data_IF_321769082831
#
_entry.id   IF_321769082831
#
_cell.length_a   1.000
_cell.length_b   1.000
_cell.length_c   1.000
_cell.angle_alpha   90.00
_cell.angle_beta   90.00
_cell.angle_gamma   90.00
#
_symmetry.space_group_name_H-M   'P 1'
#
loop_
_entity.id
_entity.type
_entity.pdbx_description
1 polymer ?
#
# COMPACT_ATOMS: atom_id res chain seq x y z
N UNK A 1 -13.90 -21.11 3.31
CA UNK A 1 -14.99 -20.32 2.58
C UNK A 1 -14.30 -19.35 2.21
N UNK A 2 -14.44 -18.42 0.76
CA UNK A 2 -14.08 -17.65 0.47
C UNK A 2 -14.57 -15.80 1.24
N UNK A 3 -13.71 -15.03 1.39
CA UNK A 3 -14.36 -14.07 2.29
C UNK A 3 -14.61 -13.03 1.55
N UNK A 4 -15.04 -12.77 0.76
CA UNK A 4 -16.13 -12.21 -0.39
C UNK A 4 -15.47 -10.67 0.52
N UNK A 5 -15.66 -10.08 1.33
CA UNK A 5 -15.23 -8.96 2.79
C UNK A 5 -13.62 -8.56 2.48
N UNK A 6 -13.03 -9.44 2.76
CA UNK A 6 -11.73 -9.18 2.16
C UNK A 6 -11.34 -8.75 0.45
N UNK A 7 -12.13 -9.39 -0.29
CA UNK A 7 -11.96 -9.15 -1.62
C UNK A 7 -12.77 -7.92 -2.23
N UNK A 8 -13.45 -7.39 -1.52
CA UNK A 8 -13.90 -6.09 -1.55
C UNK A 8 -13.47 -4.83 -0.90
N UNK A 9 -12.51 -4.94 0.00
CA UNK A 9 -11.81 -4.31 0.89
C UNK A 9 -10.49 -3.79 0.21
N UNK A 10 -9.77 -5.20 -0.28
CA UNK A 10 -8.79 -4.92 -1.50
C UNK A 10 -8.85 -4.39 -2.58
N UNK A 11 -10.16 -4.75 -3.06
CA UNK A 11 -10.65 -3.94 -4.39
C UNK A 11 -10.48 -2.24 -4.42
N UNK A 12 -11.26 -1.95 -3.23
CA UNK A 12 -11.63 -0.56 -2.76
C UNK A 12 -10.57 0.33 -2.40
N UNK A 13 -9.83 -0.30 -2.02
CA UNK A 13 -8.35 -0.13 -1.28
C UNK A 13 -7.49 0.06 -2.39
N UNK A 14 -7.20 -0.82 -3.65
CA UNK A 14 -6.58 -0.63 -5.10
C UNK A 14 -7.02 0.64 -5.26
N UNK A 15 -8.50 0.36 -5.86
CA UNK A 15 -8.65 1.66 -6.84
C UNK A 15 -8.68 3.15 -6.09
N UNK A 16 -8.70 3.31 -5.03
CA UNK A 16 -8.48 4.22 -3.88
C UNK A 16 -7.01 4.92 -4.16
N UNK A 17 -5.96 4.24 -4.62
CA UNK A 17 -4.66 4.38 -4.69
C UNK A 17 -4.53 5.38 -5.80
N UNK A 18 -5.49 5.14 -7.09
CA UNK A 18 -5.36 6.35 -8.04
C UNK A 18 -5.73 7.73 -7.48
N UNK A 19 -6.99 7.95 -7.06
CA UNK A 19 -6.59 9.59 -6.36
C UNK A 19 -5.85 9.80 -5.32
N UNK A 20 -5.57 8.99 -4.69
CA UNK A 20 -4.77 9.21 -3.47
C UNK A 20 -3.16 9.53 -4.26
N UNK A 21 -2.61 8.63 -5.36
CA UNK A 21 -1.18 9.43 -5.48
C UNK A 21 -1.89 10.11 -6.75
N UNK A 22 -2.70 10.71 -6.95
CA UNK A 22 -3.03 11.80 -8.30
C UNK A 22 -3.37 13.17 -7.27
N UNK A 23 -3.61 13.18 -5.60
CA UNK A 23 -3.42 14.08 -4.55
C UNK A 23 -2.28 14.35 -4.69
N UNK A 24 -1.53 12.96 -4.10
CA UNK A 24 -0.08 13.18 -4.12
C UNK A 24 1.01 13.83 -5.08
N UNK A 25 0.58 13.23 -6.32
CA UNK A 25 1.74 14.18 -7.32
C UNK A 25 1.70 15.45 -7.15
N UNK A 26 0.14 16.17 -7.16
CA UNK A 26 -0.11 17.09 -7.43
C UNK A 26 0.17 18.29 -6.34
N UNK A 27 -0.07 17.59 -5.06
CA UNK A 27 0.02 18.60 -4.20
C UNK A 27 1.31 18.46 -3.31
N UNK A 28 2.59 17.27 -3.40
CA UNK A 28 3.75 17.32 -2.78
C UNK A 28 4.80 16.86 -3.53
N UNK A 29 4.60 16.65 -4.95
CA UNK A 29 5.52 16.60 -5.99
C UNK A 29 5.64 17.81 -6.25
N UNK A 30 7.29 18.41 -6.20
CA UNK A 30 7.59 19.78 -7.09
C UNK A 30 7.33 20.08 -8.01
N UNK A 31 6.91 20.76 -9.27
CA UNK A 31 6.90 21.14 -11.09
C UNK A 31 5.79 19.88 -10.81
N UNK A 32 5.29 19.05 -10.75
CA UNK A 32 4.17 18.15 -10.97
C UNK A 32 2.92 19.05 -11.51
N UNK A 33 2.43 20.08 -10.53
CA UNK A 33 1.06 20.34 -10.87
C UNK A 33 1.61 21.85 -10.76
N UNK A 34 1.09 22.91 -11.43
CA UNK A 34 0.98 24.35 -11.39
C UNK A 34 -0.10 24.59 -9.77
N UNK A 35 -0.96 24.00 -9.27
CA UNK A 35 -1.72 24.30 -8.29
C UNK A 35 -1.31 24.59 -6.95
N UNK A 36 -2.03 25.58 -6.95
CA UNK A 36 -1.50 26.66 -5.21
C UNK A 36 -1.66 25.37 -3.78
N UNK A 37 -0.73 24.97 -3.68
CA UNK A 37 -0.91 24.07 -2.38
C UNK A 37 -1.63 24.71 -1.09
N UNK A 38 -1.20 26.11 -1.57
CA UNK A 38 -2.20 26.82 0.16
C UNK A 38 -3.49 26.44 -0.25
N UNK A 39 -4.17 26.60 -1.33
CA UNK A 39 -5.83 26.62 -1.81
C UNK A 39 -6.45 25.87 -0.45
N UNK A 40 -7.71 26.48 0.20
CA UNK A 40 -8.98 25.47 0.48
C UNK A 40 -8.85 23.44 -0.52
N UNK A 41 -9.25 24.00 -1.27
CA UNK A 41 -9.09 22.40 -2.51
C UNK A 41 -7.85 21.66 -2.15
N UNK A 42 -6.53 22.03 -2.33
CA UNK A 42 -5.55 21.52 -2.07
C UNK A 42 -4.79 21.19 -0.68
N UNK A 43 -5.53 21.94 0.55
CA UNK A 43 -5.93 21.54 1.92
C UNK A 43 -7.01 20.41 2.44
N UNK A 44 -8.00 20.51 1.60
CA UNK A 44 -8.99 19.11 1.89
C UNK A 44 -8.26 17.88 1.27
N UNK A 45 -7.16 18.01 -0.27
CA UNK A 45 -6.86 17.08 -0.76
C UNK A 45 -5.35 16.51 0.37
N UNK A 46 -5.31 16.80 0.90
CA UNK A 46 -3.85 16.42 1.75
C UNK A 46 -4.82 16.05 3.08
N UNK A 47 -5.84 16.62 3.47
CA UNK A 47 -6.52 15.84 4.41
C UNK A 47 -7.09 14.40 4.08
N UNK A 48 -7.48 14.23 3.18
CA UNK A 48 -7.89 13.15 2.38
C UNK A 48 -7.11 11.97 2.34
N UNK A 49 -5.30 12.16 1.73
CA UNK A 49 -4.27 11.89 1.39
C UNK A 49 -3.70 11.26 2.99
N UNK A 50 -3.77 11.93 4.29
CA UNK A 50 -3.53 12.04 5.79
C UNK A 50 -4.03 10.87 5.99
N UNK A 51 -5.52 10.68 5.94
CA UNK A 51 -6.55 10.32 6.61
C UNK A 51 -6.53 8.79 5.91
N UNK A 52 -6.46 8.57 4.30
CA UNK A 52 -6.21 7.42 4.28
C UNK A 52 -5.15 6.87 4.22
N UNK A 53 -3.59 6.80 4.04
CA UNK A 53 -2.45 6.69 3.91
C UNK A 53 -2.18 6.04 5.44
N UNK A 54 -2.69 6.31 6.76
CA UNK A 54 -2.30 5.94 7.73
C UNK A 54 -2.69 4.92 8.13
N UNK A 55 -3.97 4.20 7.42
CA UNK A 55 -4.13 2.55 7.72
C UNK A 55 -4.54 1.98 6.23
N UNK A 56 -3.77 2.22 5.16
CA UNK A 56 -4.55 2.01 4.12
C UNK A 56 -3.46 0.49 3.64
N UNK A 57 -2.39 0.82 3.95
CA UNK A 57 -1.11 -0.36 3.75
C UNK A 57 -1.23 -1.45 4.69
N UNK A 58 -0.95 -0.79 6.07
CA UNK A 58 -0.95 -1.79 7.03
C UNK A 58 -2.31 -2.75 6.87
N UNK A 59 -3.64 -2.48 6.73
CA UNK A 59 -4.82 -3.20 6.31
C UNK A 59 -4.43 -3.82 5.30
N UNK A 60 -3.68 -3.92 4.13
CA UNK A 60 -3.40 -4.51 2.69
C UNK A 60 -2.14 -5.57 3.80
N UNK A 61 -1.55 -5.50 4.23
CA UNK A 61 -0.46 -6.13 5.09
C UNK A 61 -0.76 -7.26 5.82
N UNK A 62 -2.20 -6.49 6.62
CA UNK A 62 -2.53 -7.77 7.12
C UNK A 62 -3.74 -8.50 6.45
N UNK A 63 -4.60 -7.89 5.50
CA UNK A 63 -5.28 -9.43 4.85
C UNK A 63 -4.28 -10.10 4.11
N UNK A 64 -3.25 -9.63 3.39
CA UNK A 64 -1.85 -10.47 3.15
C UNK A 64 -1.74 -11.58 4.24
N UNK A 65 -1.44 -11.52 5.33
CA UNK A 65 -1.13 -11.96 6.09
C UNK A 65 -1.93 -13.01 6.36
N UNK A 66 -3.38 -12.83 6.90
CA UNK A 66 -4.41 -13.79 6.56
C UNK A 66 -4.04 -14.60 5.40
N UNK A 67 -4.11 -14.38 4.68
CA UNK A 67 -4.19 -15.03 3.15
C UNK A 67 -3.38 -15.53 3.09
N UNK A 68 -2.02 -15.46 4.02
CA UNK A 68 -0.56 -16.51 3.77
C UNK A 68 -0.87 -17.81 4.48
N UNK A 69 -1.57 -17.19 6.02
CA UNK A 69 -1.98 -18.12 7.18
C UNK A 69 -3.44 -19.32 6.51
N UNK A 70 -3.72 -18.88 5.81
CA UNK A 70 -5.43 -19.70 5.03
C UNK A 70 -4.51 -20.45 3.63
N UNK A 71 -3.18 -20.15 3.02
CA UNK A 71 -2.79 -20.60 1.86
C UNK A 71 -1.93 -21.61 2.68
N UNK A 72 -1.18 -21.76 3.71
CA UNK A 72 -0.19 -22.43 4.39
C UNK A 72 -1.25 -23.94 4.82
N UNK A 73 -2.39 -23.25 5.27
CA UNK A 73 -3.20 -24.63 5.64
C UNK A 73 -3.83 -25.07 4.78
N UNK A 74 -3.12 -25.04 3.44
CA UNK A 74 -3.71 -26.00 2.48
C UNK A 74 -2.54 -26.65 1.17
N UNK A 75 -1.40 -26.03 1.65
CA UNK A 75 -0.36 -25.99 0.23
C UNK A 75 0.53 -26.70 1.22
N UNK A 76 1.63 -26.99 0.64
CA UNK A 76 3.06 -27.47 1.13
C UNK A 76 4.21 -26.02 1.12
N UNK A 77 4.93 -25.95 2.12
CA UNK A 77 5.62 -24.77 2.08
C UNK A 77 6.32 -24.49 0.83
N UNK A 78 6.99 -25.60 0.12
CA UNK A 78 7.17 -25.32 -1.61
C UNK A 78 6.75 -24.64 -2.85
N UNK A 79 5.21 -25.23 -2.73
CA UNK A 79 3.68 -24.77 -3.59
C UNK A 79 3.62 -22.99 -3.15
N UNK A 80 3.42 -22.85 -1.94
CA UNK A 80 3.65 -21.24 -1.38
C UNK A 80 4.92 -20.31 -1.77
N UNK A 81 5.73 -20.88 -1.36
CA UNK A 81 7.14 -19.97 -2.13
C UNK A 81 6.68 -19.77 -3.53
N UNK A 82 6.67 -20.81 -4.13
CA UNK A 82 6.94 -21.21 -6.22
C UNK A 82 5.54 -19.80 -6.42
N UNK A 83 4.46 -19.50 -5.79
CA UNK A 83 3.06 -18.84 -5.73
C UNK A 83 3.64 -17.59 -5.61
N UNK A 84 4.16 -17.15 -4.38
CA UNK A 84 4.61 -15.66 -4.16
C UNK A 84 5.81 -14.99 -5.03
N UNK A 85 7.08 -16.37 -5.67
CA UNK A 85 7.91 -15.69 -6.57
C UNK A 85 7.57 -15.38 -7.69
N UNK A 86 6.71 -16.22 -8.34
CA UNK A 86 5.67 -16.27 -9.40
C UNK A 86 5.08 -15.02 -9.40
N UNK A 87 4.17 -14.57 -8.46
CA UNK A 87 2.87 -13.43 -8.03
C UNK A 87 3.72 -12.18 -7.71
N UNK A 88 4.40 -12.09 -6.98
CA UNK A 88 5.19 -10.57 -6.12
C UNK A 88 6.72 -10.43 -7.36
N UNK A 89 7.61 -11.48 -7.11
CA UNK A 89 8.72 -11.22 -7.84
C UNK A 89 8.81 -10.99 -9.30
N UNK A 90 7.88 -11.39 -10.19
CA UNK A 90 8.38 -12.06 -11.12
C UNK A 90 7.42 -10.43 -11.88
N UNK A 91 6.37 -10.04 -11.44
CA UNK A 91 5.41 -8.52 -11.73
C UNK A 91 6.21 -7.50 -10.96
N UNK A 92 7.12 -7.36 -9.63
CA UNK A 92 8.17 -6.55 -9.10
C UNK A 92 9.33 -6.12 -10.06
N UNK A 93 9.85 -7.19 -10.75
CA UNK A 93 11.04 -7.09 -11.51
C UNK A 93 10.90 -6.48 -13.26
N UNK A 94 9.84 -7.56 -13.92
CA UNK A 94 8.78 -6.80 -15.44
C UNK A 94 8.83 -5.35 -15.25
N UNK A 95 8.26 -4.82 -13.85
CA UNK A 95 7.91 -3.38 -13.73
C UNK A 95 9.32 -2.83 -14.10
N UNK A 96 10.23 -2.64 -12.69
CA UNK A 96 11.31 -2.22 -12.74
C UNK A 96 12.07 -2.17 -14.39
N UNK A 97 12.02 -3.41 -15.12
CA UNK A 97 12.88 -3.48 -16.51
C UNK A 97 12.06 -2.25 -17.63
N UNK A 98 10.98 -2.71 -17.40
CA UNK A 98 9.55 -2.21 -18.44
C UNK A 98 9.57 -0.37 -18.00
N UNK A 99 8.17 -0.51 -16.89
CA UNK A 99 7.29 0.38 -16.51
C UNK A 99 8.09 1.54 -15.34
N UNK A 100 9.30 1.23 -14.74
CA UNK A 100 10.00 1.84 -13.86
C UNK A 100 10.57 2.84 -15.21
N UNK A 101 11.39 2.60 -16.20
CA UNK A 101 12.12 3.79 -16.90
C UNK A 101 11.09 4.23 -17.04
N UNK A 102 10.01 4.02 -17.92
CA UNK A 102 9.40 4.87 -18.22
C UNK A 102 8.45 6.23 -17.27
N UNK A 103 8.30 5.34 -16.22
CA UNK A 103 7.79 6.49 -15.12
C UNK A 103 8.69 7.53 -14.88
N UNK A 104 10.27 6.56 -14.55
CA UNK A 104 10.81 8.08 -14.07
C UNK A 104 11.55 8.91 -15.57
N UNK A 105 11.26 8.52 -16.91
CA UNK A 105 11.95 9.43 -17.66
C UNK A 105 10.56 10.53 -17.96
N UNK A 106 9.47 10.07 -17.44
CA UNK A 106 8.30 10.92 -17.19
C UNK A 106 7.40 11.83 -15.90
N UNK A 107 8.97 11.26 -15.18
CA UNK A 107 8.98 11.78 -14.06
C UNK A 107 9.13 13.82 -13.85
N UNK A 108 8.49 14.36 -13.01
CA UNK A 108 8.49 15.90 -13.30
C UNK A 108 10.04 16.70 -13.32
N UNK A 109 10.98 16.22 -12.09
CA UNK A 109 12.45 16.52 -12.25
C UNK A 109 13.34 16.18 -13.32
N UNK A 110 12.73 15.60 -14.40
CA UNK A 110 13.58 15.37 -15.50
C UNK A 110 13.82 16.64 -16.69
N UNK A 111 14.78 16.86 -16.80
CA UNK A 111 15.16 18.77 -17.39
C UNK A 111 15.23 18.24 -18.97
N UNK A 112 15.63 17.08 -19.51
CA UNK A 112 16.00 16.95 -20.76
C UNK A 112 14.72 17.35 -21.91
N UNK A 113 15.38 16.96 -23.09
CA UNK A 113 14.51 16.99 -24.09
C UNK A 113 13.48 16.02 -24.45
N UNK A 114 12.32 15.82 -23.92
CA UNK A 114 12.06 14.20 -24.41
C UNK A 114 11.56 13.56 -25.76
N UNK A 115 12.42 12.89 -25.99
CA UNK A 115 12.86 12.95 -27.34
C UNK A 115 12.88 10.90 -27.56
N UNK A 116 12.46 10.06 -28.18
CA UNK A 116 12.49 8.78 -28.55
C UNK A 116 13.89 8.14 -27.92
N UNK A 117 14.96 9.15 -29.20
CA UNK A 117 16.55 9.03 -29.37
C UNK A 117 17.12 9.04 -27.76
N UNK A 118 16.49 10.36 -27.23
CA UNK A 118 17.08 10.39 -25.86
C UNK A 118 16.64 9.79 -24.85
N UNK A 119 15.47 8.85 -24.62
CA UNK A 119 14.94 7.54 -24.27
C UNK A 119 15.37 6.46 -24.08
N UNK A 120 16.06 6.13 -25.57
CA UNK A 120 17.12 4.82 -25.52
C UNK A 120 17.81 5.08 -25.60
N UNK A 121 18.93 6.12 -25.87
CA UNK A 121 20.49 6.21 -25.92
C UNK A 121 20.93 6.74 -24.83
N UNK A 122 20.25 7.41 -24.11
CA UNK A 122 20.61 8.50 -22.75
C UNK A 122 19.91 7.64 -21.64
N UNK A 123 18.50 7.66 -21.87
CA UNK A 123 18.28 7.98 -20.18
C UNK A 123 18.03 5.71 -20.19
N UNK A 124 17.64 4.99 -20.97
CA UNK A 124 17.72 3.74 -20.50
C UNK A 124 19.18 2.78 -19.66
N UNK A 125 20.13 3.22 -20.77
CA UNK A 125 21.50 2.69 -20.00
C UNK A 125 21.53 3.35 -18.76
N UNK A 126 21.12 5.01 -18.49
CA UNK A 126 21.16 5.56 -17.09
C UNK A 126 20.90 4.39 -16.12
N UNK A 127 19.26 4.11 -16.30
CA UNK A 127 18.67 3.53 -15.78
C UNK A 127 18.39 2.31 -15.02
N UNK A 128 19.03 1.23 -16.18
CA UNK A 128 19.89 -0.12 -16.17
C UNK A 128 21.37 -0.20 -14.88
N UNK A 129 21.77 0.61 -15.46
CA UNK A 129 23.07 1.10 -14.75
C UNK A 129 22.50 1.35 -13.07
N UNK A 130 21.70 1.72 -12.73
CA UNK A 130 21.41 2.35 -11.61
C UNK A 130 19.97 1.62 -10.98
N UNK A 131 19.70 1.31 -11.91
CA UNK A 131 18.56 0.05 -11.29
C UNK A 131 18.04 -0.60 -9.67
N UNK A 132 19.72 -0.69 -9.24
CA UNK A 132 19.87 -0.78 -7.77
C UNK A 132 20.53 0.16 -7.33
N UNK A 133 20.01 1.77 -7.18
CA UNK A 133 20.22 2.57 -6.43
C UNK A 133 19.02 3.50 -6.26
N UNK A 134 17.94 2.94 -5.01
CA UNK A 134 16.77 3.49 -4.70
C UNK A 134 16.27 5.16 -4.83
N UNK A 135 16.02 5.69 -5.00
CA UNK A 135 15.06 7.32 -4.91
C UNK A 135 15.62 8.01 -3.44
N UNK A 136 16.05 7.21 -2.60
CA UNK A 136 15.61 8.03 -1.02
C UNK A 136 17.60 7.80 -0.11
N UNK A 137 17.66 8.41 0.51
CA UNK A 137 18.95 8.79 1.23
C UNK A 137 19.95 9.07 0.37
N UNK A 138 21.04 9.99 1.05
CA UNK A 138 22.10 10.24 0.24
C UNK A 138 22.73 9.26 -0.07
N UNK A 139 23.24 8.02 0.30
CA UNK A 139 23.76 6.52 -0.18
C UNK A 139 22.60 6.12 -1.72
N UNK A 140 21.37 6.32 -1.52
CA UNK A 140 20.44 5.71 -2.60
C UNK A 140 20.56 4.59 -2.92
N UNK A 141 20.67 3.68 -1.47
CA UNK A 141 20.47 2.01 -1.51
C UNK A 141 19.27 1.58 -1.84
N UNK A 142 19.33 0.54 -2.18
CA UNK A 142 18.15 -0.64 -2.95
C UNK A 142 17.88 -0.58 -4.23
N UNK A 143 16.72 -1.65 -4.70
CA UNK A 143 15.94 -1.78 -5.97
C UNK A 143 15.31 -0.58 -6.52
N UNK A 144 15.58 -0.24 -7.63
CA UNK A 144 14.32 0.79 -8.54
C UNK A 144 12.94 0.44 -8.19
N UNK A 145 12.22 -0.14 -7.29
CA UNK A 145 11.18 -0.14 -7.57
C UNK A 145 9.76 0.79 -7.19
N UNK A 146 10.20 1.56 -7.02
CA UNK A 146 9.11 2.97 -6.84
C UNK A 146 8.23 2.77 -5.79
N UNK A 147 6.68 2.80 -6.51
CA UNK A 147 5.73 2.79 -5.51
C UNK A 147 5.19 1.42 -5.43
N UNK A 148 6.11 0.18 -6.00
CA UNK A 148 5.58 -1.34 -6.04
C UNK A 148 6.04 -1.97 -5.10
N UNK A 149 6.91 -1.44 -3.80
CA UNK A 149 7.60 -1.28 -2.45
C UNK A 149 6.75 -2.52 -1.51
N UNK A 150 5.29 -2.17 -2.02
CA UNK A 150 4.39 -2.96 -1.09
C UNK A 150 4.50 -4.42 -1.38
N UNK A 151 4.81 -4.67 -2.77
CA UNK A 151 4.93 -6.00 -2.84
C UNK A 151 6.27 -6.27 -2.77
N UNK A 152 7.37 -5.72 -3.08
CA UNK A 152 8.73 -6.26 -2.77
C UNK A 152 8.71 -6.44 -1.14
N UNK A 153 8.17 -5.55 -0.36
CA UNK A 153 8.10 -5.56 1.70
C UNK A 153 7.07 -6.82 1.53
N UNK A 154 6.02 -6.79 1.14
CA UNK A 154 5.05 -8.28 1.26
C UNK A 154 5.87 -9.66 0.53
N UNK A 155 6.89 -9.32 -0.48
CA UNK A 155 7.56 -10.69 -1.06
C UNK A 155 8.71 -11.25 0.14
N UNK A 156 9.29 -10.63 0.91
CA UNK A 156 10.20 -10.06 1.80
C UNK A 156 9.83 -10.83 3.37
N UNK A 157 8.50 -10.20 3.53
CA UNK A 157 7.89 -10.47 4.81
C UNK A 157 7.32 -12.13 4.69
N UNK A 158 6.79 -12.53 3.57
CA UNK A 158 6.11 -13.58 3.44
C UNK A 158 7.00 -14.59 3.42
N UNK A 159 8.76 -14.19 3.15
CA UNK A 159 10.10 -15.60 3.16
C UNK A 159 10.45 -15.41 5.00
N UNK A 160 10.25 -13.71 5.25
CA UNK A 160 10.65 -14.21 6.87
C UNK A 160 9.56 -14.85 8.01
N UNK A 161 8.19 -13.91 7.74
CA UNK A 161 7.60 -14.49 8.69
C UNK A 161 7.32 -15.62 8.66
N UNK A 162 6.92 -16.29 7.49
CA UNK A 162 6.80 -17.68 7.54
C UNK A 162 8.10 -18.81 7.87
N UNK A 163 9.54 -18.32 7.73
CA UNK A 163 10.63 -18.95 8.30
C UNK A 163 10.73 -18.76 10.19
N UNK A 164 9.93 -17.44 10.61
CA UNK A 164 9.48 -17.99 11.70
C UNK A 164 8.41 -18.59 12.35
N UNK A 165 7.33 -18.42 12.08
CA UNK A 165 6.18 -19.11 11.82
C UNK A 165 5.83 -20.57 11.96
N UNK A 166 7.14 -21.13 11.11
CA UNK A 166 6.80 -22.37 10.96
C UNK A 166 7.66 -22.94 12.09
N UNK A 167 8.87 -22.25 12.82
CA UNK A 167 9.07 -22.86 14.27
C UNK A 167 8.52 -22.58 15.35
N UNK A 168 7.47 -21.97 15.83
CA UNK A 168 6.59 -21.52 16.36
C UNK A 168 5.60 -22.50 16.40
N UNK A 169 5.67 -23.29 17.83
CA UNK A 169 4.61 -24.42 17.90
C UNK A 169 2.94 -24.13 17.72
N UNK A 170 2.21 -24.35 17.03
CA UNK A 170 1.01 -23.88 16.89
C UNK A 170 -0.22 -23.55 18.10
N UNK A 171 0.33 -24.60 19.31
CA UNK A 171 -0.20 -24.32 20.89
C UNK A 171 0.41 -23.17 20.75
N UNK A 172 1.58 -22.76 21.30
CA UNK A 172 2.14 -20.97 21.15
C UNK A 172 1.75 -19.90 20.44
N UNK A 173 1.61 -20.04 19.39
CA UNK A 173 0.47 -19.22 18.63
C UNK A 173 -0.92 -19.05 18.78
N UNK A 174 -1.78 -20.17 19.31
CA UNK A 174 -2.68 -20.36 20.14
C UNK A 174 -2.87 -19.78 21.41
N UNK A 175 -1.88 -19.80 22.28
CA UNK A 175 -1.57 -19.33 23.85
C UNK A 175 -1.36 -17.71 23.26
N UNK A 176 -0.26 -16.98 22.02
CA UNK A 176 -0.31 -15.56 22.21
C UNK A 176 -2.05 -15.33 21.48
N UNK A 177 -2.50 -15.53 20.53
CA UNK A 177 -3.73 -15.55 19.96
C UNK A 177 -5.05 -15.25 21.54
N UNK A 178 -4.74 -16.33 22.49
CA UNK A 178 -5.55 -16.36 24.16
C UNK A 178 -5.05 -15.15 24.52
N UNK A 179 -3.91 -14.76 24.55
CA UNK A 179 -3.28 -13.57 25.76
C UNK A 179 -3.69 -12.25 24.95
N UNK A 180 -3.64 -12.30 23.57
CA UNK A 180 -3.92 -11.20 22.86
C UNK A 180 -5.74 -11.06 23.07
N UNK A 181 -6.43 -12.67 22.86
CA UNK A 181 -7.73 -12.32 23.25
C UNK A 181 -8.51 -11.97 24.93
N UNK A 182 -7.42 -11.96 25.94
CA UNK A 182 -8.04 -11.89 26.96
C UNK A 182 -7.71 -10.24 27.07
N UNK A 183 -6.97 -9.59 26.89
CA UNK A 183 -6.77 -8.23 26.64
C UNK A 183 -7.31 -7.55 25.22
N UNK A 184 -7.67 -8.05 24.69
CA UNK A 184 -8.81 -8.41 22.98
C UNK A 184 -8.43 -7.60 22.14
N UNK A 185 -7.95 -6.35 22.34
CA UNK A 185 -7.74 -5.50 21.28
C UNK A 185 -6.89 -4.15 21.38
N UNK A 186 -6.29 -3.86 22.22
CA UNK A 186 -5.42 -2.88 22.39
C UNK A 186 -3.93 -3.24 22.37
N UNK A 187 -3.64 -4.58 22.59
CA UNK A 187 -2.26 -4.63 21.84
C UNK A 187 -1.68 -4.71 20.51
N UNK A 188 -2.80 -4.81 19.43
CA UNK A 188 -2.54 -4.09 17.75
C UNK A 188 -2.21 -2.52 18.46
N UNK A 189 -2.88 -2.16 18.91
CA UNK A 189 -2.50 -0.50 18.97
C UNK A 189 -1.31 0.02 19.61
N UNK A 190 -0.87 -0.68 21.00
CA UNK A 190 0.54 -0.43 21.70
C UNK A 190 1.22 -0.91 20.72
N UNK A 191 1.37 -2.48 19.85
CA UNK A 191 2.69 -2.30 19.16
C UNK A 191 2.67 -1.38 17.33
N UNK A 192 1.57 -1.24 17.00
CA UNK A 192 1.66 0.08 16.31
C UNK A 192 2.31 1.00 16.70
N UNK A 193 1.95 1.91 17.99
CA UNK A 193 2.17 3.12 18.68
C UNK A 193 3.76 2.75 19.23
N UNK A 194 4.18 1.70 19.43
CA UNK A 194 5.63 0.85 20.24
C UNK A 194 6.32 1.08 19.00
N UNK A 195 6.18 0.70 18.01
CA UNK A 195 6.84 0.62 16.69
C UNK A 195 7.10 2.08 16.27
N UNK A 196 6.20 3.03 16.34
CA UNK A 196 6.84 4.13 16.06
C UNK A 196 7.35 4.98 17.11
N UNK A 197 6.59 4.88 18.42
CA UNK A 197 7.94 5.45 19.45
C UNK A 197 9.28 4.98 19.42
N UNK A 198 9.48 4.20 18.82
CA UNK A 198 11.14 3.57 19.10
C UNK A 198 12.03 3.36 17.94
N UNK A 199 11.43 3.31 16.79
CA UNK A 199 11.72 3.20 15.61
C UNK A 199 11.46 4.40 14.75
N UNK A 200 10.55 4.77 14.63
CA UNK A 200 9.79 6.04 14.17
C UNK A 200 10.57 7.40 14.07
N UNK A 201 11.66 7.97 14.81
CA UNK A 201 12.96 8.70 15.13
C UNK A 201 13.81 8.00 13.89
N UNK A 202 14.22 7.10 13.69
CA UNK A 202 14.92 6.26 13.31
C UNK A 202 14.71 6.07 11.69
N UNK A 203 13.52 5.72 11.54
CA UNK A 203 13.03 5.67 10.51
C UNK A 203 11.67 5.91 9.83
N UNK A 204 11.56 7.13 10.01
CA UNK A 204 10.08 7.73 9.76
C UNK A 204 9.28 7.24 8.93
N UNK A 205 7.78 6.86 8.98
CA UNK A 205 7.16 6.12 7.98
C UNK A 205 7.07 7.15 6.89
N UNK A 206 7.09 6.33 5.52
CA UNK A 206 6.67 7.04 4.52
C UNK A 206 7.74 7.95 3.93
N UNK A 207 9.13 7.62 4.00
CA UNK A 207 9.90 8.32 3.83
C UNK A 207 10.77 7.65 2.49
N UNK A 208 11.17 6.18 2.80
CA UNK A 208 12.12 6.06 2.01
C UNK A 208 11.29 4.71 1.14
N UNK A 209 10.74 4.13 1.52
CA UNK A 209 10.00 2.77 0.97
C UNK A 209 11.10 1.97 -0.18
N UNK A 210 12.11 1.88 0.20
CA UNK A 210 13.55 1.17 -0.08
C UNK A 210 14.14 -0.41 0.44
N UNK A 211 13.19 -0.45 1.52
CA UNK A 211 13.12 -1.50 2.82
C UNK A 211 14.55 -1.85 3.71
N UNK A 212 15.73 -1.05 2.65
CA UNK A 212 17.23 -1.17 3.68
C UNK A 212 17.42 -0.19 4.31
N UNK A 213 16.81 0.87 3.93
CA UNK A 213 16.72 2.11 4.96
C UNK A 213 15.33 2.47 5.88
N UNK A 214 14.09 1.13 5.55
CA UNK A 214 13.42 2.08 6.03
C UNK A 214 12.43 0.61 7.03
N UNK A 215 13.32 0.17 7.95
CA UNK A 215 13.24 -0.94 9.21
C UNK A 215 11.76 -0.45 9.81
N UNK A 216 11.56 0.83 10.24
CA UNK A 216 10.62 1.24 11.03
C UNK A 216 9.19 1.08 10.23
N UNK A 217 9.06 1.33 8.98
CA UNK A 217 7.82 1.15 7.75
C UNK A 217 7.45 -0.24 7.86
N UNK A 218 8.46 -1.22 7.61
CA UNK A 218 8.49 -2.57 7.62
C UNK A 218 8.32 -2.97 8.86
N UNK A 219 8.29 -3.12 10.12
CA UNK A 219 8.48 -3.36 11.30
C UNK A 219 6.62 -3.09 11.08
N UNK A 220 6.23 -2.03 11.43
CA UNK A 220 5.14 -1.61 11.27
C UNK A 220 4.08 -1.99 10.20
N UNK A 221 4.46 -2.73 9.10
CA UNK A 221 3.41 -3.31 8.01
C UNK A 221 3.73 -4.90 8.39
N UNK A 222 4.78 -5.39 9.25
CA UNK A 222 5.35 -6.74 9.44
C UNK A 222 3.98 -7.14 10.77
N UNK A 223 3.54 -6.02 11.47
CA UNK A 223 2.68 -6.05 12.60
C UNK A 223 1.68 -6.51 12.47
N UNK A 224 1.04 -5.57 11.51
CA UNK A 224 -0.38 -5.76 10.68
C UNK A 224 -0.42 -7.35 10.06
N UNK A 225 0.70 -7.46 9.65
CA UNK A 225 0.98 -9.07 8.37
C UNK A 225 0.42 -10.25 9.58
N UNK A 226 1.56 -9.86 11.11
CA UNK A 226 1.55 -11.15 11.97
C UNK A 226 -0.30 -10.72 12.41
N UNK A 227 -0.71 -9.63 12.89
CA UNK A 227 -1.83 -10.28 13.55
C UNK A 227 -2.86 -10.73 12.32
N UNK A 228 -2.83 -10.66 11.10
CA UNK A 228 -3.91 -10.70 10.01
C UNK A 228 -3.89 -12.66 9.95
N UNK A 229 -2.22 -13.01 10.09
CA UNK A 229 -1.78 -14.73 10.31
C UNK A 229 -2.74 -15.07 11.21
N UNK A 230 -2.74 -14.21 12.63
CA UNK A 230 -3.09 -15.02 14.23
C UNK A 230 -5.18 -14.76 13.73
N UNK A 231 -5.30 -13.86 12.89
CA UNK A 231 -7.12 -13.67 12.75
C UNK A 231 -7.13 -15.10 12.12
N UNK A 232 -6.64 -15.48 11.16
CA UNK A 232 -7.08 -16.58 10.63
C UNK A 232 -6.68 -18.16 11.28
N UNK A 233 -5.62 -17.82 12.24
CA UNK A 233 -5.52 -19.42 12.91
C UNK A 233 -6.40 -19.32 14.02
N UNK A 234 -7.08 -18.21 14.97
CA UNK A 234 -7.95 -18.27 15.71
C UNK A 234 -9.17 -17.28 15.86
N UNK A 235 -10.32 -17.91 15.10
CA UNK A 235 -11.40 -17.65 14.79
C UNK A 235 -12.18 -16.86 16.12
N UNK A 236 -11.63 -16.83 17.06
CA UNK A 236 -12.17 -16.08 18.72
C UNK A 236 -11.64 -14.48 18.31
N UNK A 237 -10.24 -14.04 18.02
CA UNK A 237 -10.00 -12.70 17.41
C UNK A 237 -10.88 -12.64 16.70
N UNK A 238 -10.97 -13.02 15.36
CA UNK A 238 -11.73 -12.27 14.40
C UNK A 238 -13.13 -11.97 14.94
N UNK A 239 -13.77 -13.05 15.95
CA UNK A 239 -14.80 -12.47 16.91
C UNK A 239 -15.24 -11.40 17.83
N UNK A 240 -14.34 -11.73 18.38
CA UNK A 240 -14.21 -10.21 19.64
C UNK A 240 -13.56 -9.29 18.82
N UNK A 241 -12.98 -8.61 17.85
CA UNK A 241 -12.95 -7.82 16.74
C UNK A 241 -14.29 -7.19 16.63
N UNK A 242 -15.34 -8.17 16.52
CA UNK A 242 -16.56 -7.89 16.16
C UNK A 242 -17.67 -7.47 16.82
N UNK A 243 -17.53 -8.13 18.21
CA UNK A 243 -18.07 -8.04 19.44
C UNK A 243 -17.97 -6.39 20.07
N UNK A 244 -16.75 -5.97 20.22
CA UNK A 244 -16.48 -4.37 20.34
C UNK A 244 -16.70 -3.61 19.35
N UNK A 245 -17.30 -3.31 18.44
CA UNK A 245 -17.49 -2.78 16.92
C UNK A 245 -17.80 -1.46 17.42
N UNK A 246 -18.29 -0.92 18.51
CA UNK A 246 -18.44 0.59 18.59
C UNK A 246 -17.69 1.18 18.97
N UNK A 247 -16.65 -0.24 19.95
CA UNK A 247 -15.37 0.80 20.47
C UNK A 247 -14.17 1.55 19.26
N UNK A 248 -14.03 0.62 18.53
CA UNK A 248 -13.48 0.92 16.79
C UNK A 248 -14.17 1.92 16.34
N UNK A 249 -15.26 2.06 16.13
CA UNK A 249 -16.00 3.49 15.68
C UNK A 249 -15.49 4.72 16.27
N UNK A 250 -15.52 4.27 17.93
CA UNK A 250 -15.53 5.58 18.37
C UNK A 250 -14.29 5.67 18.80
N UNK A 251 -13.36 5.00 18.77
CA UNK A 251 -11.77 5.70 18.82
C UNK A 251 -11.23 5.58 17.49
N UNK A 252 -11.91 5.28 16.30
CA UNK A 252 -11.35 6.20 15.15
C UNK A 252 -11.72 7.13 14.93
N UNK A 253 -13.19 7.46 15.29
CA UNK A 253 -13.86 8.68 15.13
C UNK A 253 -13.01 10.18 15.91
N UNK A 254 -12.34 9.91 17.11
CA UNK A 254 -11.73 10.40 17.80
C UNK A 254 -10.51 10.68 17.53
N UNK A 255 -9.71 9.71 17.62
CA UNK A 255 -8.43 9.24 16.42
C UNK A 255 -8.09 10.10 15.44
N UNK A 256 -8.92 10.89 15.03
CA UNK A 256 -9.06 10.86 13.55
C UNK A 256 -9.52 12.58 13.74
N UNK A 257 -9.82 13.24 14.83
CA UNK A 257 -10.10 14.69 15.14
C UNK A 257 -8.72 14.68 15.90
N UNK A 258 -8.59 14.11 16.45
CA UNK A 258 -7.22 14.44 17.14
C UNK A 258 -5.89 14.59 16.15
N UNK A 259 -6.17 13.81 15.35
CA UNK A 259 -5.23 13.91 14.30
C UNK A 259 -5.32 14.68 13.44
N UNK A 260 -6.52 15.37 13.39
CA UNK A 260 -6.77 16.40 12.52
C UNK A 260 -6.29 17.71 12.86
N UNK A 261 -6.61 17.85 13.95
CA UNK A 261 -6.36 18.69 15.29
C UNK A 261 -4.71 19.06 14.95
N UNK A 262 -3.80 18.30 15.58
CA UNK A 262 -2.84 17.94 16.05
C UNK A 262 -1.69 17.96 14.57
N UNK A 263 -2.07 17.41 13.53
CA UNK A 263 -1.58 17.42 12.60
C UNK A 263 -2.07 18.53 11.43
N UNK A 264 -2.51 19.69 11.91
CA UNK A 264 -2.70 20.92 11.21
C UNK A 264 -2.13 20.98 9.73
N UNK A 265 -0.67 20.15 9.78
CA UNK A 265 0.29 19.92 8.35
C UNK A 265 0.15 18.91 8.10
N UNK A 266 0.11 18.08 6.89
CA UNK A 266 0.80 16.82 6.94
C UNK A 266 2.45 16.97 6.65
N UNK A 267 2.91 16.94 7.59
CA UNK A 267 4.34 17.05 7.76
C UNK A 267 4.73 15.89 7.55
N UNK A 268 5.54 15.11 7.05
CA UNK A 268 6.29 14.08 6.53
C UNK A 268 7.35 13.58 7.62
N UNK A 269 7.94 15.07 7.89
CA UNK A 269 8.83 14.96 9.03
C UNK A 269 8.10 15.17 10.29
N UNK A 270 7.07 14.67 10.38
CA UNK A 270 6.54 14.66 12.16
C UNK A 270 6.97 13.62 13.04
N UNK A 271 7.64 12.65 12.75
CA UNK A 271 8.32 11.61 13.41
C UNK A 271 10.06 12.00 13.68
N UNK A 272 10.51 12.94 12.79
CA UNK A 272 12.00 13.21 12.46
C UNK A 272 12.10 14.20 13.68
N UNK A 273 11.30 15.08 14.27
CA UNK A 273 11.44 16.05 15.43
C UNK A 273 11.01 15.22 16.88
N UNK A 274 12.22 14.88 17.43
CA UNK A 274 11.80 14.84 18.89
C UNK A 274 12.25 15.80 19.83
N UNK A 275 12.42 17.02 19.54
CA UNK A 275 12.56 17.97 20.34
C UNK A 275 11.78 18.24 21.64
N UNK A 276 10.89 17.82 21.45
CA UNK A 276 9.47 17.81 22.50
C UNK A 276 9.14 16.20 22.50
N UNK A 277 9.88 15.60 23.10
CA UNK A 277 9.44 13.93 23.56
C UNK A 277 8.28 13.35 23.90
N UNK A 278 7.30 14.52 24.66
CA UNK A 278 6.01 14.84 25.39
C UNK A 278 5.04 14.22 24.03
N UNK A 279 5.62 15.61 23.21
CA UNK A 279 5.00 15.46 22.34
C UNK A 279 4.97 14.26 20.90
N UNK A 280 6.00 14.01 20.42
CA UNK A 280 6.04 12.64 20.08
C UNK A 280 6.23 11.46 20.58
N UNK A 281 5.99 10.98 21.51
CA UNK A 281 5.44 9.99 21.96
C UNK A 281 3.44 10.03 22.28
N UNK A 282 3.21 11.11 22.39
CA UNK A 282 1.89 10.98 22.24
C UNK A 282 1.04 10.73 21.10
N UNK A 283 2.05 11.37 19.94
CA UNK A 283 1.39 11.04 18.90
C UNK A 283 1.86 10.04 18.36
N UNK A 284 2.57 9.02 18.86
CA UNK A 284 3.23 7.77 18.50
C UNK A 284 2.15 6.96 19.15
N UNK A 285 1.39 6.85 19.89
CA UNK A 285 0.33 6.46 20.72
C UNK A 285 -1.17 6.79 19.80
N UNK A 286 -1.31 8.05 19.33
CA UNK A 286 -2.75 8.37 18.83
C UNK A 286 -2.59 7.80 17.26
N UNK A 287 -1.03 7.32 16.87
CA UNK A 287 -0.94 6.82 15.49
C UNK A 287 -1.42 5.03 15.64
N UNK A 288 -1.02 4.83 16.80
CA UNK A 288 -1.34 3.27 17.46
C UNK A 288 -2.76 2.77 17.26
N UNK A 289 -3.04 4.05 18.01
CA UNK A 289 -4.73 3.50 18.21
C UNK A 289 -5.39 3.86 17.17
N UNK A 290 -5.10 5.00 16.54
CA UNK A 290 -5.95 5.54 14.90
C UNK A 290 -5.88 4.12 13.82
N UNK A 291 -4.47 3.79 13.61
CA UNK A 291 -4.58 3.03 13.16
C UNK A 291 -5.68 1.72 13.30
N UNK A 292 -4.96 0.83 14.45
CA UNK A 292 -5.55 -0.10 14.69
C UNK A 292 -7.20 -0.20 14.58
N UNK A 293 -7.64 0.69 15.03
CA UNK A 293 -9.13 1.58 15.12
C UNK A 293 -9.57 1.49 13.90
N UNK A 294 -9.37 2.24 12.66
CA UNK A 294 -9.42 2.26 11.77
C UNK A 294 -9.76 1.17 10.67
N UNK A 295 -8.38 -0.14 11.07
CA UNK A 295 -8.37 -1.50 10.04
C UNK A 295 -9.46 -2.00 11.07
N UNK A 296 -9.62 -2.43 12.24
CA UNK A 296 -10.99 -2.87 12.92
C UNK A 296 -12.07 -2.05 12.22
N UNK A 297 -12.13 -0.93 12.47
CA UNK A 297 -13.62 -0.59 11.75
C UNK A 297 -13.99 -0.85 10.58
N UNK A 298 -12.64 -0.88 9.41
CA UNK A 298 -13.24 -1.49 7.99
C UNK A 298 -13.08 -2.77 8.30
N UNK A 299 -12.72 -3.64 8.76
CA UNK A 299 -12.99 -5.01 9.08
C UNK A 299 -14.26 -5.45 9.08
N UNK A 300 -15.03 -4.62 10.20
CA UNK A 300 -16.05 -4.71 10.61
C UNK A 300 -17.21 -4.49 9.91
N UNK A 301 -17.02 -3.26 9.65
CA UNK A 301 -18.17 -2.70 8.35
C UNK A 301 -18.18 -3.36 7.52
N UNK A 302 -16.95 -3.87 6.75
CA UNK A 302 -16.94 -4.31 5.06
C UNK A 302 -17.74 -6.24 5.52
N UNK A 303 -17.11 -6.61 6.88
CA UNK A 303 -17.94 -8.09 7.23
C UNK A 303 -19.39 -7.68 7.62
N UNK A 304 -19.93 -6.15 7.84
CA UNK A 304 -21.38 -6.82 8.13
C UNK A 304 -22.22 -6.35 6.68
N UNK A 305 -21.68 -5.62 5.81
CA UNK A 305 -22.04 -4.77 4.75
C UNK A 305 -21.62 -5.92 3.39
N UNK A 306 -20.70 -6.56 3.21
CA UNK A 306 -19.97 -6.99 2.21
C UNK A 306 -19.81 -8.67 2.43
N UNK A 307 -19.42 -8.57 3.18
CA UNK A 307 -18.86 -10.50 3.11
C UNK A 307 -20.08 -11.44 2.49
N UNK A 308 -21.38 -11.12 2.35
CA UNK A 308 -22.35 -11.87 1.69
C UNK A 308 -22.59 -11.21 0.18
N UNK A 309 -21.97 -10.30 -0.66
CA UNK A 309 -22.00 -9.55 -1.57
C UNK A 309 -21.27 -10.11 -2.56
N UNK A 310 -21.15 -10.79 -3.10
CA UNK A 310 -20.89 -11.51 -4.59
C UNK A 310 -21.23 -10.79 -6.09
N UNK A 311 -20.39 -10.25 -6.85
CA UNK A 311 -21.19 -9.42 -8.07
C UNK A 311 -20.08 -9.66 -9.26
N UNK A 312 -20.70 -9.31 -10.49
CA UNK A 312 -19.79 -9.68 -11.37
C UNK A 312 -18.48 -8.31 -11.11
N UNK A 313 -18.55 -6.97 -10.84
CA UNK A 313 -17.82 -6.18 -10.33
C UNK A 313 -16.85 -6.35 -9.41
N UNK A 314 -17.54 -7.34 -8.33
CA UNK A 314 -16.03 -7.83 -7.92
C UNK A 314 -15.30 -8.62 -8.10
N UNK A 315 -15.78 -9.44 -9.12
CA UNK A 315 -14.94 -10.76 -9.93
C UNK A 315 -14.02 -10.08 -10.78
N UNK A 316 -14.68 -9.66 -11.03
CA UNK A 316 -13.64 -7.86 -11.93
C UNK A 316 -12.09 -7.86 -11.44
N UNK A 317 -12.89 -7.04 -10.68
CA UNK A 317 -11.93 -6.09 -9.83
C UNK A 317 -10.69 -6.87 -9.33
N UNK A 318 -11.31 -7.69 -8.66
CA UNK A 318 -10.31 -9.10 -7.73
C UNK A 318 -9.37 -9.41 -8.74
N UNK A 319 -9.53 -10.10 -10.77
CA UNK A 319 -8.62 -10.56 -10.95
C UNK A 319 -7.60 -8.82 -11.72
N UNK A 320 -8.08 -7.73 -12.24
CA UNK A 320 -7.50 -6.77 -12.14
C UNK A 320 -7.04 -6.13 -11.12
N UNK A 321 -7.20 -6.27 -10.37
CA UNK A 321 -6.21 -5.75 -8.97
C UNK A 321 -4.63 -5.34 -8.93
N UNK A 322 -4.23 -6.22 -9.17
CA UNK A 322 -2.96 -6.41 -9.43
C UNK A 322 -2.09 -5.41 -10.84
N UNK A 323 -2.53 -5.45 -11.65
CA UNK A 323 -2.56 -5.02 -12.96
C UNK A 323 -2.95 -3.38 -12.71
N UNK A 324 -3.93 -2.96 -12.49
CA UNK A 324 -4.08 -1.64 -11.55
C UNK A 324 -3.65 -1.66 -10.73
N UNK A 325 -2.95 -1.75 -9.40
CA UNK A 325 -2.05 -1.33 -8.74
C UNK A 325 -0.36 -1.18 -9.53
N UNK A 326 -0.28 -1.83 -10.67
CA UNK A 326 1.41 -1.72 -10.82
C UNK A 326 1.09 -0.84 -11.79
N UNK A 327 -0.08 -0.56 -13.12
CA UNK A 327 0.09 0.63 -13.89
C UNK A 327 -0.68 1.77 -13.23
N UNK A 328 -1.42 2.46 -12.28
CA UNK A 328 -2.21 3.58 -12.11
C UNK A 328 -1.02 4.63 -12.09
N UNK A 329 0.18 4.31 -10.86
CA UNK A 329 1.20 5.37 -11.20
C UNK A 329 1.90 5.53 -12.54
N UNK A 330 2.99 4.79 -12.94
CA UNK A 330 3.09 5.06 -14.93
C UNK A 330 1.87 6.01 -15.36
N UNK A 331 1.29 5.39 -14.99
CA UNK A 331 -0.02 5.89 -16.43
C UNK A 331 -0.35 7.75 -15.75
N UNK A 332 -0.44 7.73 -14.35
CA UNK A 332 -0.43 8.91 -13.86
C UNK A 332 0.55 9.84 -13.88
N UNK A 333 1.43 10.18 -14.14
CA UNK A 333 2.84 10.67 -14.11
C UNK A 333 3.23 10.44 -16.00
N UNK A 334 2.83 9.53 -16.53
CA UNK A 334 2.89 10.24 -17.94
C UNK A 334 1.76 11.03 -18.11
N UNK A 335 0.35 11.03 -17.79
CA UNK A 335 -0.10 12.00 -18.20
C UNK A 335 -0.11 13.19 -17.10
N UNK A 336 0.36 13.41 -16.59
CA UNK A 336 0.78 14.39 -15.39
C UNK A 336 1.93 15.11 -16.08
N UNK A 337 2.53 14.70 -17.14
CA UNK A 337 3.46 15.30 -18.06
C UNK A 337 2.58 16.42 -19.00
N UNK A 338 1.67 15.97 -19.54
CA UNK A 338 1.05 17.08 -20.46
C UNK A 338 -0.26 17.53 -19.82
N UNK A 339 -1.73 16.79 -18.52
CA UNK A 339 -2.46 17.67 -18.57
C UNK A 339 -2.39 18.88 -17.60
N UNK A 340 -1.40 18.65 -16.68
CA UNK A 340 -0.88 19.96 -15.96
C UNK A 340 -0.19 21.02 -16.41
N UNK A 341 0.12 21.23 -17.81
CA UNK A 341 0.78 22.35 -18.27
C UNK A 341 -0.86 23.04 -19.20
N UNK A 342 -2.35 22.50 -19.08
CA UNK A 342 -3.01 23.23 -19.14
C UNK A 342 -3.73 24.05 -19.08
N UNK A 343 -2.86 24.39 -17.52
CA UNK A 343 -3.20 25.60 -16.55
C UNK A 343 -4.90 25.28 -16.09
N UNK A 344 -5.15 24.37 -16.15
CA UNK A 344 -6.27 23.88 -15.68
C UNK A 344 -6.41 24.09 -13.43
N UNK A 345 -7.82 24.52 -13.22
CA UNK A 345 -8.02 25.19 -12.08
C UNK A 345 -7.63 23.33 -11.29
N UNK A 346 -7.51 23.58 -9.76
CA UNK A 346 -7.20 22.17 -8.71
C UNK A 346 -8.80 20.64 -9.12
N UNK A 347 -10.15 21.06 -8.92
CA UNK A 347 -10.66 20.15 -9.13
C UNK A 347 -10.95 19.45 -10.83
N UNK A 348 -10.92 20.69 -11.67
CA UNK A 348 -10.76 19.94 -12.92
C UNK A 348 -9.44 19.00 -13.69
N UNK A 349 -8.40 19.22 -12.87
CA UNK A 349 -6.69 18.94 -13.22
C UNK A 349 -7.49 17.60 -12.12
N UNK A 350 -7.54 17.89 -11.08
CA UNK A 350 -7.91 16.15 -10.46
C UNK A 350 -8.83 15.27 -11.37
N UNK A 351 -9.75 15.74 -11.70
CA UNK A 351 -10.74 15.18 -12.30
C UNK A 351 -10.47 14.48 -13.44
N UNK A 352 -9.77 14.98 -14.08
CA UNK A 352 -9.24 14.45 -15.10
C UNK A 352 -7.98 13.58 -15.39
N UNK A 353 -7.18 13.92 -14.65
CA UNK A 353 -5.68 12.85 -14.08
C UNK A 353 -6.41 11.83 -13.78
N UNK A 354 -7.79 11.91 -12.81
CA UNK A 354 -7.96 10.70 -12.12
C UNK A 354 -9.12 9.55 -13.34
N UNK A 355 -9.71 10.57 -14.28
CA UNK A 355 -11.10 9.70 -14.76
C UNK A 355 -9.99 9.25 -15.83
N UNK A 356 -8.83 9.87 -16.92
CA UNK A 356 -8.14 9.85 -17.74
C UNK A 356 -7.27 8.45 -17.19
N UNK A 357 -6.46 8.36 -15.83
CA UNK A 357 -5.59 7.06 -15.42
C UNK A 357 -6.45 5.95 -15.82
N UNK A 358 -7.89 6.19 -15.15
CA UNK A 358 -8.66 4.59 -15.27
C UNK A 358 -8.57 4.18 -16.21
N UNK A 359 -9.25 5.35 -17.18
CA UNK A 359 -9.67 4.79 -18.41
C UNK A 359 -8.49 4.23 -19.45
N UNK A 360 -7.31 4.61 -19.28
CA UNK A 360 -5.84 3.87 -19.67
C UNK A 360 -5.68 2.50 -18.88
N UNK A 361 -5.81 2.51 -17.77
CA UNK A 361 -5.74 1.40 -17.52
C UNK A 361 -6.49 0.53 -17.50
N UNK A 362 -7.63 0.85 -17.65
CA UNK A 362 -8.91 -0.33 -18.03
C UNK A 362 -8.73 -0.95 -19.63
N UNK A 363 -7.86 0.15 -20.53
CA UNK A 363 -7.61 0.09 -21.82
C UNK A 363 -6.60 -1.04 -22.50
N UNK A 364 -5.39 -0.19 -21.36
CA UNK A 364 -4.20 -1.64 -21.32
C UNK A 364 -4.61 -2.98 -20.48
N UNK A 365 -5.58 -2.96 -19.92
CA UNK A 365 -6.03 -4.36 -18.88
C UNK A 365 -7.08 -4.91 -20.04
N UNK A 366 -7.93 -4.36 -20.85
CA UNK A 366 -8.80 -5.42 -21.64
C UNK A 366 -7.71 -5.28 -23.09
N UNK A 367 -7.07 -4.40 -23.51
CA UNK A 367 -6.29 -5.12 -24.78
C UNK A 367 -4.92 -5.65 -24.36
N UNK A 368 -4.09 -5.96 -23.82
CA UNK A 368 -2.96 -5.90 -23.70
C UNK A 368 -3.13 -7.12 -22.25
N UNK A 369 -3.15 -6.72 -21.17
CA UNK A 369 -2.85 -7.35 -20.00
C UNK A 369 -3.77 -8.90 -19.65
N UNK A 370 -5.35 -8.45 -20.07
CA UNK A 370 -6.04 -9.96 -20.37
C UNK A 370 -6.30 -10.85 -21.34
N UNK A 371 -5.94 -10.42 -22.98
CA UNK A 371 -5.57 -11.28 -23.39
C UNK A 371 -4.60 -12.30 -23.63
N UNK A 372 -3.66 -11.77 -23.31
CA UNK A 372 -2.46 -12.25 -23.49
C UNK A 372 -1.72 -13.16 -22.58
N UNK A 373 -0.90 -14.38 -22.69
CA UNK A 373 -0.87 -14.80 -21.65
C UNK A 373 0.56 -14.47 -20.94
N UNK A 374 1.96 -14.03 -21.72
CA UNK A 374 2.89 -13.62 -21.11
C UNK A 374 2.38 -12.01 -20.28
N UNK A 375 1.80 -10.91 -20.74
CA UNK A 375 1.31 -10.05 -19.58
C UNK A 375 0.61 -10.54 -18.58
N UNK A 376 -0.46 -11.08 -18.65
CA UNK A 376 -0.83 -11.84 -17.20
C UNK A 376 0.48 -12.50 -16.34
N UNK A 377 1.39 -13.17 -17.29
CA UNK A 377 2.47 -13.87 -15.94
C UNK A 377 3.04 -12.38 -15.73
N UNK A 378 3.33 -11.45 -16.20
CA UNK A 378 4.00 -10.21 -16.01
C UNK A 378 3.18 -9.49 -14.91
N UNK A 379 1.84 -9.28 -14.95
CA UNK A 379 1.38 -8.78 -14.27
C UNK A 379 0.55 -9.67 -13.00
N UNK A 380 1.65 -10.79 -12.93
CA UNK A 380 1.24 -11.42 -11.60
C UNK A 380 -0.29 -12.03 -11.80
N UNK A 381 -0.65 -11.95 -12.86
CA UNK A 381 -2.08 -13.04 -13.14
C UNK A 381 -2.05 -14.55 -13.28
N UNK A 382 -3.13 -15.49 -13.17
CA UNK A 382 -3.33 -17.04 -13.46
C UNK A 382 -3.62 -16.97 -14.76
N UNK A 383 -2.36 -17.68 -15.75
CA UNK A 383 -2.79 -17.84 -16.71
C UNK A 383 -4.16 -18.36 -17.04
N UNK A 384 -5.33 -18.03 -17.89
CA UNK A 384 -6.41 -18.16 -18.38
C UNK A 384 -6.23 -19.48 -19.08
N UNK A 385 -6.71 -20.68 -19.45
CA UNK A 385 -6.60 -20.97 -20.62
C UNK A 385 -7.52 -20.29 -21.93
N UNK A 386 -7.00 -20.14 -22.96
CA UNK A 386 -7.64 -19.29 -23.87
C UNK A 386 -8.78 -20.06 -24.62
N UNK A 387 -10.11 -19.80 -24.45
CA UNK A 387 -11.05 -20.66 -25.35
C UNK A 387 -10.42 -20.62 -26.77
N UNK A 388 -9.96 -21.26 -27.36
CA UNK A 388 -10.28 -21.86 -29.07
C UNK A 388 -11.61 -21.59 -29.72
#
# INVERSE_FOLDING_TARGET
>A
MRHYDFDWIKSIIIINLIPLHVTWLMVFIPDFSQVPTTSMTALLLKGHLAFVSSWHMPLLFLLAGYSASASLSKRSIRQYYAERVQRLLVPLLAFMVTLGPVQQYFWPTHTGQRSLTDFAVNHLPMHFGTILNGSCGAYRWGPRWDHLWFIAYLLVMNITALAILIRINRAKIMAIATGLRQHIVLLPMIGFGGIMATLGYVWPLFNCNTLFQDWGHFAYNLWAFVIGYLMYADPNLSKAIKDKSHLWYTLFILSSIIRFVLLNEYQEGFYEDTSNLVRYLLCSVITGVHTWAAIATVLTLSHRYLAKRRNACLDYLSKASLPIYILHYPISTVLGTYITKLGLYVIPEFLVLNVFTVLFIVLIYELLVKPWPLFQVLFGMKIRPQKT
#
